data_IF_799387342832
#
_entry.id   IF_799387342832
#
_cell.length_a   1.000
_cell.length_b   1.000
_cell.length_c   1.000
_cell.angle_alpha   90.00
_cell.angle_beta   90.00
_cell.angle_gamma   90.00
#
_symmetry.space_group_name_H-M   'P 1'
#
loop_
_entity.id
_entity.type
_entity.pdbx_description
1 polymer ?
#
# COMPACT_ATOMS: atom_id res chain seq x y z
N UNK A 1 12.70 17.33 23.96
CA UNK A 1 11.67 16.92 23.31
C UNK A 1 10.58 17.54 22.55
N UNK A 2 11.16 17.60 20.82
CA UNK A 2 10.90 18.64 19.71
C UNK A 2 9.12 17.74 18.91
N UNK A 3 8.36 18.46 19.99
CA UNK A 3 6.82 18.57 19.35
C UNK A 3 7.45 19.15 18.15
N UNK A 4 7.02 18.45 17.01
CA UNK A 4 7.01 18.95 15.96
C UNK A 4 5.39 19.78 15.73
N UNK A 5 5.13 20.67 15.57
CA UNK A 5 4.12 21.62 15.47
C UNK A 5 2.92 21.02 14.32
N UNK A 6 2.01 20.16 14.37
CA UNK A 6 1.09 19.88 13.09
C UNK A 6 1.25 20.66 11.58
N UNK A 7 2.15 20.48 11.16
CA UNK A 7 2.12 20.75 9.72
C UNK A 7 0.19 21.02 8.86
N UNK A 8 0.09 21.73 7.98
CA UNK A 8 -1.38 21.76 7.17
C UNK A 8 -0.43 20.09 6.43
N UNK A 9 -2.00 19.30 6.97
CA UNK A 9 -1.99 18.23 5.88
C UNK A 9 -2.34 18.49 4.27
N UNK A 10 -2.14 17.18 3.64
CA UNK A 10 -2.21 17.11 2.24
C UNK A 10 -3.65 17.19 2.05
N UNK A 11 -4.58 16.17 2.93
CA UNK A 11 -5.89 16.71 2.43
C UNK A 11 -6.77 17.89 3.03
N UNK A 12 -5.82 18.94 3.99
CA UNK A 12 -6.76 20.34 4.19
C UNK A 12 -5.99 21.21 3.09
N UNK A 13 -4.88 20.73 2.04
CA UNK A 13 -4.31 21.57 1.54
C UNK A 13 -4.85 21.52 0.04
N UNK A 14 -5.69 20.11 0.06
CA UNK A 14 -6.61 19.67 -1.25
C UNK A 14 -7.25 20.08 -0.70
N UNK A 15 -7.99 20.51 -0.11
CA UNK A 15 -9.68 20.56 0.45
C UNK A 15 -9.42 22.25 0.18
N UNK A 16 -8.80 22.89 0.93
CA UNK A 16 -8.78 24.53 0.31
C UNK A 16 -8.34 24.87 -0.99
N UNK A 17 -7.72 24.21 -1.84
CA UNK A 17 -7.23 24.70 -3.06
C UNK A 17 -8.31 24.38 -4.03
N UNK A 18 -9.10 23.22 -3.63
CA UNK A 18 -10.64 23.25 -4.39
C UNK A 18 -11.66 24.05 -4.35
N UNK A 19 -11.73 24.67 -2.87
CA UNK A 19 -12.80 25.09 -2.68
C UNK A 19 -12.39 26.66 -2.67
N UNK A 20 -10.89 26.97 -3.02
CA UNK A 20 -10.78 28.39 -3.72
C UNK A 20 -10.46 28.77 -4.94
N UNK A 21 -10.17 27.50 -5.84
CA UNK A 21 -10.75 27.09 -7.30
C UNK A 21 -12.23 27.33 -7.63
N UNK A 22 -12.98 26.71 -6.57
CA UNK A 22 -14.38 27.33 -6.82
C UNK A 22 -15.10 28.51 -7.06
N UNK A 23 -14.37 29.40 -5.82
CA UNK A 23 -14.79 30.55 -5.60
C UNK A 23 -14.23 31.46 -6.63
N UNK A 24 -13.04 31.49 -6.74
CA UNK A 24 -12.32 31.86 -7.88
C UNK A 24 -13.13 31.88 -9.15
N UNK A 25 -13.44 30.58 -9.84
CA UNK A 25 -14.06 30.81 -10.80
C UNK A 25 -15.44 31.63 -10.98
N UNK A 26 -16.55 31.83 -9.49
CA UNK A 26 -17.18 31.84 -9.20
C UNK A 26 -17.38 33.63 -9.08
N UNK A 27 -15.87 33.82 -9.39
CA UNK A 27 -15.53 35.65 -9.75
C UNK A 27 -15.70 36.18 -8.49
N UNK A 28 -15.66 35.76 -7.30
CA UNK A 28 -16.05 36.17 -5.72
C UNK A 28 -15.15 37.17 -5.69
N UNK A 29 -15.08 38.52 -4.95
CA UNK A 29 -13.79 39.35 -4.75
C UNK A 29 -12.75 38.77 -3.88
N UNK A 30 -11.66 38.77 -3.89
CA UNK A 30 -10.60 37.66 -3.51
C UNK A 30 -11.00 38.04 -1.76
N UNK A 31 -10.98 38.73 -1.27
CA UNK A 31 -10.76 38.89 0.37
C UNK A 31 -12.19 38.75 0.94
N UNK A 32 -13.39 38.15 0.05
CA UNK A 32 -14.73 37.65 0.43
C UNK A 32 -14.45 36.23 0.42
N UNK A 33 -13.96 35.49 -0.57
CA UNK A 33 -13.06 34.36 -0.30
C UNK A 33 -11.95 33.54 0.77
N UNK A 34 -11.18 34.64 0.53
CA UNK A 34 -10.22 34.37 2.16
C UNK A 34 -11.01 34.39 3.31
N UNK A 35 -12.38 35.17 3.67
CA UNK A 35 -13.35 35.14 4.61
C UNK A 35 -14.15 33.74 4.18
N UNK A 36 -14.30 33.20 3.52
CA UNK A 36 -15.22 31.57 3.45
C UNK A 36 -14.46 30.96 3.61
N UNK A 37 -13.15 30.85 3.28
CA UNK A 37 -12.08 29.91 3.61
C UNK A 37 -11.55 29.87 4.99
N UNK A 38 -11.34 30.89 5.51
CA UNK A 38 -11.59 30.66 6.87
C UNK A 38 -12.44 29.94 7.86
N UNK A 39 -13.67 30.26 6.99
CA UNK A 39 -15.05 29.30 8.09
C UNK A 39 -14.97 28.23 7.90
N UNK A 40 -14.87 27.79 6.20
CA UNK A 40 -14.44 26.70 6.16
C UNK A 40 -13.64 25.93 6.41
N UNK A 41 -12.19 26.00 6.62
CA UNK A 41 -10.86 25.63 7.47
C UNK A 41 -11.59 25.17 8.36
N UNK A 42 -11.35 23.51 9.10
CA UNK A 42 -11.11 23.10 10.09
C UNK A 42 -9.78 23.13 10.71
N UNK A 43 -9.34 23.22 10.51
CA UNK A 43 -7.58 23.57 10.76
C UNK A 43 -7.20 25.17 11.45
N UNK A 44 -6.83 25.34 12.64
CA UNK A 44 -7.05 26.13 13.08
C UNK A 44 -5.51 27.28 13.28
N UNK A 45 -4.57 26.49 12.39
CA UNK A 45 -3.13 26.82 11.80
C UNK A 45 -3.78 27.17 10.58
N UNK A 46 -4.16 26.81 9.84
CA UNK A 46 -4.70 26.92 8.61
C UNK A 46 -5.65 28.36 8.40
N UNK A 47 -6.38 28.65 9.66
CA UNK A 47 -7.55 29.62 9.46
C UNK A 47 -6.68 31.23 10.14
N UNK A 48 -5.27 30.90 10.72
CA UNK A 48 -4.94 32.06 11.21
C UNK A 48 -3.80 32.61 10.00
N UNK A 49 -3.43 31.18 8.89
CA UNK A 49 -2.66 31.54 8.26
C UNK A 49 -3.04 32.67 7.05
N UNK A 50 -4.37 32.06 6.77
CA UNK A 50 -5.43 32.82 5.93
C UNK A 50 -5.85 33.79 6.36
N UNK A 51 -5.90 34.32 8.06
CA UNK A 51 -6.50 35.53 8.06
C UNK A 51 -4.69 36.75 7.97
N UNK A 52 -3.91 36.06 7.88
CA UNK A 52 -2.66 36.88 7.87
C UNK A 52 -2.20 37.33 6.12
N UNK A 53 -2.76 35.93 5.36
CA UNK A 53 -2.74 36.26 4.11
C UNK A 53 -3.31 37.07 3.32
N UNK A 54 -4.56 37.32 4.05
CA UNK A 54 -5.91 38.38 3.84
C UNK A 54 -5.18 39.51 4.01
N UNK A 55 -4.89 40.21 5.23
CA UNK A 55 -4.47 40.89 5.52
C UNK A 55 -2.96 41.50 4.50
N UNK A 56 -2.13 40.76 4.43
CA UNK A 56 -1.40 41.02 3.17
C UNK A 56 -1.84 41.32 2.36
N UNK A 57 -3.06 40.62 1.49
CA UNK A 57 -3.53 41.25 0.19
C UNK A 57 -4.41 42.73 0.27
N UNK A 58 -5.17 42.96 1.20
CA UNK A 58 -5.37 43.93 1.85
C UNK A 58 -4.41 45.20 1.53
N UNK A 59 -3.37 44.74 1.96
CA UNK A 59 -2.01 45.58 1.74
C UNK A 59 -1.43 45.65 0.53
N UNK A 60 -2.06 45.27 -0.15
CA UNK A 60 -1.94 45.23 -1.96
C UNK A 60 -0.70 44.03 -2.29
N UNK A 61 -0.38 42.97 -1.11
CA UNK A 61 0.51 42.33 -1.77
C UNK A 61 -0.05 41.21 -2.56
N UNK A 62 1.16 40.84 -3.83
CA UNK A 62 0.60 39.52 -4.26
C UNK A 62 0.48 38.42 -3.61
N UNK A 63 -0.79 37.14 -4.24
CA UNK A 63 -0.84 36.12 -3.36
C UNK A 63 0.30 35.31 -3.41
N UNK A 64 1.14 35.13 -4.09
CA UNK A 64 2.50 34.56 -3.95
C UNK A 64 3.21 35.20 -3.02
N UNK A 65 3.29 36.05 -2.70
CA UNK A 65 4.15 36.94 -2.01
C UNK A 65 4.19 36.48 -0.15
N UNK A 66 2.14 36.68 -0.54
CA UNK A 66 1.82 36.75 1.10
C UNK A 66 2.29 34.64 1.80
N UNK A 67 1.38 33.72 0.87
CA UNK A 67 1.90 32.60 0.74
C UNK A 67 3.38 32.26 1.34
N UNK A 68 4.16 33.09 0.60
CA UNK A 68 5.62 32.77 0.85
C UNK A 68 6.09 32.82 1.92
N UNK A 69 5.47 33.78 3.19
CA UNK A 69 5.87 33.49 4.37
C UNK A 69 6.18 32.50 4.99
N UNK A 70 5.22 31.60 4.72
CA UNK A 70 4.92 29.99 5.57
C UNK A 70 5.58 29.35 4.74
N UNK A 71 6.99 29.28 4.60
CA UNK A 71 7.41 28.11 3.84
C UNK A 71 7.29 26.74 4.63
N UNK A 72 6.91 26.35 6.12
CA UNK A 72 7.17 25.04 6.81
C UNK A 72 5.54 24.59 6.16
N UNK A 73 4.37 25.67 5.59
CA UNK A 73 3.16 25.18 5.30
C UNK A 73 2.87 24.84 3.73
N UNK A 74 3.48 25.98 3.12
CA UNK A 74 3.23 26.13 1.66
C UNK A 74 4.83 25.82 1.08
N UNK A 75 5.26 24.58 0.18
CA UNK A 75 6.04 24.50 -0.40
C UNK A 75 6.54 25.33 -1.62
N UNK A 76 8.12 25.61 -2.11
CA UNK A 76 8.06 26.31 -3.24
C UNK A 76 7.73 25.89 -4.53
N UNK A 77 6.78 24.79 -4.48
CA UNK A 77 6.08 24.29 -5.56
C UNK A 77 4.77 25.20 -6.04
N UNK A 78 4.10 25.14 -5.04
CA UNK A 78 2.91 26.04 -4.57
C UNK A 78 2.91 27.27 -5.02
N UNK A 79 3.75 27.95 -4.12
CA UNK A 79 4.33 29.81 -4.35
C UNK A 79 4.72 29.51 -5.66
N UNK A 80 5.28 28.86 -6.42
CA UNK A 80 5.69 29.27 -7.63
C UNK A 80 4.63 28.87 -8.65
N UNK A 81 3.65 28.41 -8.51
CA UNK A 81 2.31 28.05 -9.09
C UNK A 81 1.58 29.13 -9.25
N UNK A 82 0.87 29.37 -8.13
CA UNK A 82 0.04 30.61 -7.69
C UNK A 82 1.08 31.90 -8.15
N UNK A 83 2.15 32.01 -8.33
CA UNK A 83 2.60 32.98 -8.87
C UNK A 83 2.79 33.33 -10.13
N UNK A 84 2.81 32.02 -10.56
CA UNK A 84 2.22 31.53 -12.44
C UNK A 84 0.72 32.23 -12.88
N UNK A 85 -0.05 31.60 -11.79
CA UNK A 85 -1.51 31.99 -12.40
C UNK A 85 -1.54 33.24 -11.33
N UNK A 86 -0.82 33.78 -11.04
CA UNK A 86 -1.37 35.76 -10.44
C UNK A 86 -1.16 36.33 -11.74
N UNK A 87 0.34 35.91 -12.28
CA UNK A 87 0.28 36.32 -13.63
C UNK A 87 0.37 36.42 -14.99
N UNK A 88 -0.77 35.55 -15.39
CA UNK A 88 -1.18 34.64 -16.07
C UNK A 88 -3.02 35.12 -16.07
N UNK A 89 -3.25 35.34 -14.76
CA UNK A 89 -4.83 35.63 -14.44
C UNK A 89 -5.25 34.02 -14.41
N UNK A 90 -4.75 33.47 -14.41
CA UNK A 90 -5.52 31.61 -14.44
C UNK A 90 -5.23 31.52 -13.24
N UNK A 91 -5.95 31.90 -11.80
CA UNK A 91 -5.66 31.55 -10.46
C UNK A 91 -6.49 30.21 -10.73
N UNK A 92 -7.66 30.30 -10.87
CA UNK A 92 -8.75 29.12 -11.27
C UNK A 92 -8.12 27.71 -11.48
N UNK A 93 -7.24 27.87 -12.47
CA UNK A 93 -6.76 26.66 -12.90
C UNK A 93 -5.77 26.16 -11.91
N UNK A 94 -4.79 27.36 -11.88
CA UNK A 94 -3.57 26.68 -11.33
C UNK A 94 -4.34 25.92 -9.82
N UNK A 95 -5.38 26.63 -9.24
CA UNK A 95 -5.31 26.20 -7.81
C UNK A 95 -6.34 24.61 -7.88
N UNK A 96 -7.31 24.62 -9.09
CA UNK A 96 -7.66 23.00 -9.40
C UNK A 96 -6.54 22.17 -9.87
N UNK A 97 -4.78 22.27 -10.51
CA UNK A 97 -4.07 22.08 -10.71
C UNK A 97 -3.38 21.48 -9.30
N UNK A 98 -3.29 22.25 -8.45
CA UNK A 98 -3.20 22.32 -6.86
C UNK A 98 -3.74 21.27 -5.94
N UNK A 99 -4.46 21.65 -6.14
CA UNK A 99 -5.87 20.97 -5.37
C UNK A 99 -5.79 19.23 -6.27
N UNK A 100 -6.06 18.92 -7.16
CA UNK A 100 -5.33 18.07 -8.09
C UNK A 100 -4.39 16.76 -6.93
N UNK A 101 -2.94 17.84 -7.43
CA UNK A 101 -1.73 17.91 -7.11
C UNK A 101 -1.81 16.81 -5.27
N UNK A 102 -2.47 17.63 -4.56
CA UNK A 102 -2.60 17.05 -2.97
C UNK A 102 -3.38 16.18 -3.28
N UNK A 103 -4.56 16.24 -3.39
CA UNK A 103 -5.54 15.07 -3.75
C UNK A 103 -4.72 13.65 -4.30
N UNK A 104 -4.00 13.83 -4.48
CA UNK A 104 -3.02 12.44 -5.62
C UNK A 104 -2.04 11.84 -4.08
N UNK A 105 -1.61 12.75 -3.84
CA UNK A 105 -0.47 12.45 -2.66
C UNK A 105 -1.24 11.71 -1.48
N UNK A 106 -2.95 12.24 -1.26
CA UNK A 106 -3.13 11.59 -0.13
C UNK A 106 -3.95 9.75 -0.63
N UNK A 107 -4.28 9.68 -2.18
CA UNK A 107 -5.14 8.59 -1.97
C UNK A 107 -3.70 8.03 -2.42
N UNK A 108 -2.68 8.10 -2.96
CA UNK A 108 -1.41 7.36 -2.77
C UNK A 108 -0.89 6.43 -2.05
N UNK A 109 -1.16 7.41 -0.68
CA UNK A 109 -0.96 6.64 0.69
C UNK A 109 -2.16 6.03 0.98
N UNK A 110 -3.10 6.35 1.10
CA UNK A 110 -4.11 5.24 0.99
C UNK A 110 -3.79 3.90 0.73
N UNK A 111 -3.56 3.68 -0.66
CA UNK A 111 -3.41 2.37 -1.24
C UNK A 111 -2.52 1.78 -1.22
N UNK A 112 -1.28 2.70 -0.55
CA UNK A 112 -0.25 1.96 0.12
C UNK A 112 -0.51 1.26 1.50
N UNK A 113 -1.33 1.81 2.17
CA UNK A 113 -1.58 1.29 3.31
C UNK A 113 -2.73 0.26 3.55
N UNK A 114 -3.47 0.07 2.69
CA UNK A 114 -4.10 -0.73 2.16
C UNK A 114 -3.45 -2.08 1.46
N UNK A 115 -2.37 -2.19 0.73
CA UNK A 115 -1.85 -2.92 0.41
C UNK A 115 -0.71 -3.62 1.02
N UNK A 116 -0.45 -3.05 2.11
CA UNK A 116 0.63 -3.34 3.04
C UNK A 116 -0.51 -3.98 4.38
N UNK A 117 -1.79 -3.66 4.97
CA UNK A 117 -2.64 -4.53 5.35
C UNK A 117 -3.13 -5.77 5.29
N UNK A 118 -3.29 -5.73 3.85
CA UNK A 118 -3.53 -7.01 3.04
C UNK A 118 -2.23 -7.63 2.95
N UNK A 119 -1.21 -7.55 4.29
CA UNK A 119 0.52 -8.21 3.87
C UNK A 119 -0.39 -9.97 4.21
N UNK A 120 -1.50 -10.21 3.41
CA UNK A 120 -1.14 -11.98 3.39
C UNK A 120 -0.80 -11.80 1.78
N UNK A 121 0.28 -12.43 1.63
CA UNK A 121 0.58 -13.01 0.26
C UNK A 121 -0.09 -13.76 -0.17
N UNK A 122 -1.57 -14.01 -0.84
CA UNK A 122 -1.88 -15.21 -1.12
C UNK A 122 -1.48 -15.81 -2.73
N UNK A 123 -0.70 -15.50 -3.11
CA UNK A 123 1.06 -16.11 -3.72
C UNK A 123 1.20 -17.77 -3.13
N UNK A 124 2.48 -16.88 -2.01
CA UNK A 124 2.85 -17.63 -0.72
C UNK A 124 1.51 -18.97 0.02
N UNK A 125 0.64 -18.08 0.23
CA UNK A 125 -0.50 -19.22 0.82
C UNK A 125 -0.80 -20.25 -0.01
N UNK A 126 -0.65 -19.86 -1.47
CA UNK A 126 -1.99 -20.94 -2.53
C UNK A 126 -0.30 -21.73 -2.77
N UNK A 127 1.14 -21.36 -2.57
CA UNK A 127 1.97 -22.52 -2.94
C UNK A 127 1.98 -23.01 -1.62
N UNK A 128 2.01 -22.78 -0.24
CA UNK A 128 2.45 -23.31 0.74
C UNK A 128 1.06 -24.19 0.71
N UNK A 129 -0.04 -24.39 0.73
CA UNK A 129 -1.19 -25.05 0.41
C UNK A 129 -0.98 -26.20 -0.64
N UNK A 130 -0.76 -25.93 -1.83
CA UNK A 130 0.00 -26.71 -2.80
C UNK A 130 0.92 -27.85 -2.28
N UNK A 131 1.79 -27.36 -1.90
CA UNK A 131 2.96 -28.28 -1.27
C UNK A 131 2.39 -29.17 -0.28
N UNK A 132 1.58 -29.13 1.13
CA UNK A 132 1.01 -29.38 2.05
C UNK A 132 -0.28 -30.69 1.10
N UNK A 133 -0.93 -30.39 0.05
CA UNK A 133 -1.91 -30.91 -0.27
C UNK A 133 -0.88 -32.04 -0.75
N UNK A 134 -0.22 -31.94 -2.17
CA UNK A 134 1.18 -33.15 -2.62
C UNK A 134 1.58 -33.70 -1.50
N UNK A 135 1.88 -33.25 -0.17
CA UNK A 135 2.52 -34.09 0.63
C UNK A 135 1.06 -35.28 1.22
N UNK A 136 0.03 -34.75 1.95
CA UNK A 136 -0.78 -35.55 2.14
C UNK A 136 -1.24 -36.59 1.66
N UNK A 137 -1.50 -36.23 -0.21
CA UNK A 137 -1.65 -37.28 -0.99
C UNK A 137 -0.60 -38.39 -1.27
N UNK A 138 0.75 -38.02 -1.18
CA UNK A 138 1.58 -38.81 -0.82
C UNK A 138 1.99 -40.11 0.50
N UNK A 139 1.69 -39.36 1.22
CA UNK A 139 1.53 -39.80 2.58
C UNK A 139 0.36 -41.24 2.80
N UNK A 140 -0.99 -40.52 2.08
CA UNK A 140 -1.88 -41.30 2.08
C UNK A 140 -1.58 -43.48 0.89
N UNK A 141 -0.87 -42.73 0.13
CA UNK A 141 -0.44 -43.34 -1.30
C UNK A 141 -0.16 -44.44 -0.48
N UNK A 142 1.18 -43.56 0.38
CA UNK A 142 2.40 -44.72 1.24
C UNK A 142 1.08 -45.56 2.00
N UNK A 143 0.77 -45.11 2.79
CA UNK A 143 -0.10 -46.11 3.77
C UNK A 143 -1.23 -47.20 3.59
N UNK A 144 -1.33 -46.79 2.15
CA UNK A 144 -2.13 -47.55 1.20
C UNK A 144 -1.32 -49.01 0.85
N UNK A 145 -0.26 -48.42 -0.26
CA UNK A 145 0.91 -49.70 -0.20
C UNK A 145 1.73 -49.97 0.79
N UNK A 146 1.58 -49.37 2.13
CA UNK A 146 2.24 -50.66 3.37
C UNK A 146 0.71 -51.69 3.45
N UNK A 147 -0.05 -51.07 3.89
CA UNK A 147 -1.24 -51.95 3.88
C UNK A 147 -1.40 -52.87 2.86
N UNK A 148 -1.36 -53.02 1.72
CA UNK A 148 -1.22 -53.77 0.37
C UNK A 148 0.14 -54.72 0.95
N UNK A 149 1.14 -54.51 0.84
CA UNK A 149 2.41 -55.60 1.85
C UNK A 149 1.69 -56.14 2.50
N UNK A 150 1.52 -55.79 3.56
CA UNK A 150 1.18 -56.33 4.65
C UNK A 150 0.34 -57.27 4.54
N UNK A 151 -0.61 -57.01 3.68
CA UNK A 151 -2.13 -57.96 3.26
C UNK A 151 -1.36 -59.23 2.32
N UNK A 152 -0.34 -58.75 1.78
CA UNK A 152 0.42 -60.04 0.78
C UNK A 152 1.46 -60.64 1.98
N UNK A 153 1.77 -60.40 2.75
CA UNK A 153 2.63 -60.73 4.06
C UNK A 153 1.82 -62.20 4.92
N UNK A 154 0.88 -61.24 4.80
CA UNK A 154 -0.37 -62.30 5.81
C UNK A 154 -0.62 -64.01 5.48
N UNK A 155 -0.63 -63.68 3.58
CA UNK A 155 -1.35 -65.03 2.78
C UNK A 155 -0.41 -65.81 3.06
N UNK A 156 -0.17 -67.23 3.42
CA UNK A 156 0.55 -68.15 3.58
C UNK A 156 0.08 -68.60 1.86
N UNK A 157 1.36 -68.73 1.25
CA UNK A 157 1.55 -69.14 -0.01
C UNK A 157 2.04 -71.05 0.27
N UNK A 158 1.66 -72.04 -0.09
CA UNK A 158 2.00 -73.53 0.38
C UNK A 158 3.47 -73.61 -0.23
N UNK A 159 4.73 -73.48 0.13
CA UNK A 159 5.75 -73.81 -0.39
C UNK A 159 7.14 -73.52 0.46
N UNK A 160 7.46 -74.69 0.35
CA UNK A 160 8.54 -74.81 2.05
C UNK A 160 9.88 -74.59 1.19
N UNK A 161 10.17 -73.56 2.31
CA UNK A 161 11.65 -73.46 2.32
C UNK A 161 12.09 -71.76 1.68
N UNK A 162 11.52 -71.17 0.93
CA UNK A 162 11.64 -69.70 1.08
C UNK A 162 11.30 -68.63 1.87
N UNK A 163 12.29 -67.90 2.53
CA UNK A 163 12.59 -66.89 3.30
C UNK A 163 11.24 -65.29 3.25
N UNK A 164 10.34 -64.95 4.47
CA UNK A 164 9.54 -64.44 3.50
C UNK A 164 9.94 -62.95 3.79
N UNK A 165 9.08 -61.62 3.19
CA UNK A 165 9.52 -60.66 2.62
C UNK A 165 10.85 -59.74 3.63
N UNK A 166 11.61 -59.62 3.07
CA UNK A 166 12.90 -58.62 3.76
C UNK A 166 11.99 -57.46 3.48
N UNK A 167 11.86 -56.80 4.83
CA UNK A 167 11.20 -55.20 5.10
C UNK A 167 12.60 -54.50 5.38
N UNK A 168 13.36 -54.62 5.29
CA UNK A 168 14.70 -53.84 5.32
C UNK A 168 15.22 -53.29 3.31
N UNK A 169 14.98 -54.30 2.86
CA UNK A 169 14.72 -53.83 1.35
C UNK A 169 14.00 -52.63 0.90
N UNK A 170 12.83 -53.04 1.66
CA UNK A 170 11.43 -51.81 1.74
C UNK A 170 12.29 -50.39 2.04
N UNK A 171 12.57 -50.76 3.41
CA UNK A 171 12.81 -49.49 4.19
C UNK A 171 13.90 -48.73 2.93
N UNK A 172 14.70 -49.10 2.83
CA UNK A 172 16.05 -48.90 2.09
C UNK A 172 16.02 -48.29 0.60
N UNK A 173 15.14 -48.77 -0.25
CA UNK A 173 14.43 -48.45 -1.37
C UNK A 173 13.37 -47.36 -1.15
N UNK A 174 12.91 -47.11 -0.17
CA UNK A 174 11.79 -45.89 0.48
C UNK A 174 13.18 -44.56 0.80
N UNK A 175 13.71 -44.65 1.73
CA UNK A 175 15.31 -43.74 2.00
C UNK A 175 15.28 -43.14 0.74
N UNK A 176 16.06 -44.40 -0.17
CA UNK A 176 16.92 -43.92 -1.39
C UNK A 176 16.18 -43.02 -2.48
N UNK A 177 14.80 -43.00 -2.38
CA UNK A 177 13.79 -42.64 -3.51
C UNK A 177 12.90 -41.38 -2.52
N UNK A 178 13.48 -40.93 -1.42
CA UNK A 178 13.33 -39.82 -0.80
C UNK A 178 14.60 -38.94 -1.11
N UNK A 179 15.33 -39.46 -0.73
CA UNK A 179 16.87 -38.73 -0.46
C UNK A 179 17.18 -38.53 -2.05
N UNK A 180 16.64 -39.47 -3.50
CA UNK A 180 16.70 -38.75 -4.66
C UNK A 180 15.77 -37.47 -5.40
N UNK A 181 14.56 -37.43 -4.64
CA UNK A 181 13.65 -36.30 -5.17
C UNK A 181 14.00 -35.28 -4.02
N UNK A 182 14.23 -35.22 -2.68
CA UNK A 182 15.15 -34.15 -2.26
C UNK A 182 16.13 -33.48 -3.25
N UNK A 183 17.02 -34.55 -3.24
CA UNK A 183 18.19 -33.74 -3.94
C UNK A 183 17.97 -32.51 -5.12
N UNK A 184 17.27 -33.40 -6.18
CA UNK A 184 16.52 -32.77 -7.40
C UNK A 184 15.60 -31.52 -7.08
N UNK A 185 15.12 -31.41 -6.15
CA UNK A 185 13.81 -30.05 -5.36
C UNK A 185 15.20 -29.33 -4.93
N UNK A 186 15.88 -29.06 -4.94
CA UNK A 186 17.08 -28.36 -4.38
C UNK A 186 17.80 -27.59 -5.80
N UNK A 187 17.78 -27.85 -6.97
CA UNK A 187 18.45 -27.64 -8.33
C UNK A 187 17.71 -26.80 -8.42
N UNK A 188 16.70 -26.33 -8.58
CA UNK A 188 15.93 -25.53 -9.44
C UNK A 188 15.73 -23.92 -8.67
N UNK A 189 15.96 -24.17 -7.41
CA UNK A 189 16.44 -22.13 -6.65
C UNK A 189 17.48 -21.53 -7.37
#
# INVERSE_FOLDING_TARGET
MTTKEPGITNTELAAFCRQFASLMHAQINILDIFAALREQSESPLLREIIDRVRDDIEMGRSLATAFSRYPNCFSPFFISMIRQGELEGELDRVLEDLASHFASRVDDSIDVAERDAVGFDWQRATILFQWIFTWIVALIAVCALGSGLIWYGTVEFDLPGRPGPNILLFVGTVLLLGVLLFARGRRKR
#
